data_IF_892592054653
#
_entry.id   IF_892592054653
#
_cell.length_a   1.000
_cell.length_b   1.000
_cell.length_c   1.000
_cell.angle_alpha   90.00
_cell.angle_beta   90.00
_cell.angle_gamma   90.00
#
_symmetry.space_group_name_H-M   'P 1'
#
loop_
_entity.id
_entity.type
_entity.pdbx_description
1 polymer ?
#
# COMPACT_ATOMS: atom_id res chain seq x y z
N UNK A 1 7.01 3.39 -25.63
CA UNK A 1 5.75 1.88 -24.95
C UNK A 1 4.70 2.97 -24.39
N UNK A 2 3.75 2.11 -24.21
CA UNK A 2 2.44 2.66 -24.02
C UNK A 2 1.94 2.85 -22.63
N UNK A 3 1.89 4.20 -22.10
CA UNK A 3 1.42 4.60 -20.94
C UNK A 3 0.82 3.65 -20.02
N UNK A 4 -0.32 2.74 -20.62
CA UNK A 4 -0.76 1.74 -19.70
C UNK A 4 -0.17 0.72 -19.37
N UNK A 5 1.18 0.61 -19.58
CA UNK A 5 2.25 -0.39 -19.54
C UNK A 5 3.16 0.06 -18.12
N UNK A 6 3.33 1.41 -18.28
CA UNK A 6 3.99 1.94 -17.23
C UNK A 6 3.11 2.35 -15.82
N UNK A 7 1.56 2.47 -15.97
CA UNK A 7 0.75 2.05 -15.22
C UNK A 7 0.47 0.45 -14.79
N UNK A 8 0.74 0.04 -15.40
CA UNK A 8 0.55 -1.35 -14.63
C UNK A 8 2.08 -1.78 -13.98
N UNK A 9 3.24 -1.77 -15.00
CA UNK A 9 4.54 -2.09 -13.96
C UNK A 9 4.64 -1.31 -12.53
N UNK A 10 4.33 0.08 -12.38
CA UNK A 10 4.11 1.12 -11.40
C UNK A 10 3.04 -0.08 -10.42
N UNK A 11 1.79 -0.44 -10.98
CA UNK A 11 1.52 -1.51 -9.71
C UNK A 11 1.99 -2.67 -9.57
N UNK A 12 2.52 -3.18 -10.17
CA UNK A 12 3.30 -4.34 -9.42
C UNK A 12 4.16 -4.16 -8.25
N UNK A 13 4.72 -3.41 -9.09
CA UNK A 13 5.92 -2.80 -7.78
C UNK A 13 5.21 -2.19 -6.86
N UNK A 14 4.03 -1.64 -6.77
CA UNK A 14 3.48 -1.03 -5.46
C UNK A 14 2.64 -2.09 -4.84
N UNK A 15 2.67 -3.19 -5.34
CA UNK A 15 2.24 -4.60 -4.25
C UNK A 15 2.47 -5.07 -3.00
N UNK A 16 4.18 -5.40 -3.61
CA UNK A 16 5.17 -5.62 -2.32
C UNK A 16 5.74 -4.66 -1.76
N UNK A 17 5.86 -3.48 -2.23
CA UNK A 17 5.98 -2.05 -1.19
C UNK A 17 4.51 -1.52 -0.37
N UNK A 18 3.35 -2.00 -0.86
CA UNK A 18 2.29 -2.37 -0.35
C UNK A 18 2.43 -3.02 1.46
N UNK A 19 2.68 -3.86 0.74
CA UNK A 19 3.06 -5.08 1.98
C UNK A 19 4.20 -4.73 2.54
N UNK A 20 4.91 -4.55 2.76
CA UNK A 20 5.99 -4.00 3.37
C UNK A 20 6.05 -2.73 4.45
N UNK A 21 4.82 -1.58 4.33
CA UNK A 21 4.59 -0.86 4.65
C UNK A 21 3.40 -0.85 5.48
N UNK A 22 2.16 -2.23 5.58
CA UNK A 22 1.57 -2.87 6.54
C UNK A 22 2.62 -3.42 7.33
N UNK A 23 3.63 -3.79 7.64
CA UNK A 23 4.83 -4.04 8.52
C UNK A 23 5.03 -2.95 9.54
N UNK A 24 5.67 -1.80 8.29
CA UNK A 24 6.42 -0.72 8.81
C UNK A 24 5.32 0.36 9.92
N UNK A 25 4.02 -0.11 9.91
CA UNK A 25 3.17 0.83 10.92
C UNK A 25 3.23 0.74 12.33
N UNK A 26 4.00 0.20 12.48
CA UNK A 26 4.77 -0.19 13.92
C UNK A 26 6.13 -0.56 14.40
N UNK A 27 6.96 0.50 13.54
CA UNK A 27 7.89 0.35 13.44
C UNK A 27 8.83 1.95 13.08
N UNK A 28 7.97 3.10 14.31
CA UNK A 28 8.52 4.29 14.32
C UNK A 28 7.90 5.46 13.34
N UNK A 29 7.09 6.23 13.82
CA UNK A 29 6.39 7.57 13.41
C UNK A 29 7.18 8.11 12.27
N UNK A 30 8.64 8.00 12.39
CA UNK A 30 9.70 8.81 11.79
C UNK A 30 10.55 8.07 10.76
N UNK A 31 11.03 6.75 10.93
CA UNK A 31 11.57 5.89 10.28
C UNK A 31 10.38 5.17 9.03
N UNK A 32 9.45 4.90 9.31
CA UNK A 32 7.87 4.36 8.93
C UNK A 32 8.25 5.29 7.89
N UNK A 33 8.32 7.07 7.99
CA UNK A 33 7.77 8.12 6.89
C UNK A 33 9.16 7.97 5.68
N UNK A 34 10.38 7.58 6.08
CA UNK A 34 11.65 7.35 5.12
C UNK A 34 11.43 6.58 4.86
N UNK A 35 10.77 5.72 5.04
CA UNK A 35 10.82 4.56 3.63
C UNK A 35 9.86 4.35 3.04
N UNK A 36 8.43 4.77 3.62
CA UNK A 36 7.58 5.17 3.17
C UNK A 36 7.82 5.95 1.81
N UNK A 37 8.30 7.30 1.72
CA UNK A 37 9.04 8.32 1.05
C UNK A 37 10.05 7.80 0.12
N UNK A 38 10.53 6.51 0.10
CA UNK A 38 11.93 5.86 -0.70
C UNK A 38 11.15 5.05 -0.83
N UNK A 39 10.31 4.55 -0.76
CA UNK A 39 9.53 3.41 -1.39
C UNK A 39 8.58 3.86 -2.46
N UNK A 40 7.57 5.36 -2.18
CA UNK A 40 7.13 5.94 -3.31
C UNK A 40 7.99 6.56 -4.52
N UNK A 41 9.25 6.86 -4.15
CA UNK A 41 10.24 7.27 -5.15
C UNK A 41 10.75 6.05 -6.03
N UNK A 42 10.38 5.25 -5.28
CA UNK A 42 11.27 3.44 -6.25
C UNK A 42 9.68 3.11 -6.90
N UNK A 43 8.67 3.35 -7.04
CA UNK A 43 7.59 2.98 -7.23
C UNK A 43 7.61 4.28 -8.95
N UNK A 44 7.87 5.75 -8.32
CA UNK A 44 7.61 6.50 -9.34
C UNK A 44 8.73 6.58 -10.45
N UNK A 45 10.10 5.88 -9.73
CA UNK A 45 11.63 6.22 -10.50
C UNK A 45 11.24 5.11 -11.85
N UNK A 46 10.48 3.46 -11.20
CA UNK A 46 10.33 2.50 -12.04
C UNK A 46 9.18 2.77 -13.39
N UNK A 47 7.98 3.30 -12.75
CA UNK A 47 7.09 3.82 -14.08
C UNK A 47 7.86 5.14 -14.73
N UNK A 48 8.56 5.98 -14.03
CA UNK A 48 9.52 6.91 -15.13
C UNK A 48 10.23 6.20 -16.16
N UNK A 49 11.06 5.20 -15.37
CA UNK A 49 11.66 4.22 -16.68
C UNK A 49 11.28 3.62 -17.08
N UNK A 50 9.83 3.36 -17.32
CA UNK A 50 9.01 2.54 -18.10
C UNK A 50 8.69 3.35 -19.01
N UNK A 51 7.83 4.41 -18.91
CA UNK A 51 7.31 5.75 -19.56
C UNK A 51 8.26 6.53 -19.94
N UNK A 52 9.41 6.55 -19.92
CA UNK A 52 10.71 7.19 -20.30
C UNK A 52 11.25 6.54 -21.77
N UNK A 53 11.03 5.62 -22.36
CA UNK A 53 11.11 5.34 -23.41
C UNK A 53 9.95 5.63 -24.75
N UNK A 54 9.73 6.82 -24.71
CA UNK A 54 9.24 7.80 -25.70
C UNK A 54 7.81 8.22 -26.03
N UNK A 55 7.12 8.79 -25.02
CA UNK A 55 5.71 9.38 -24.67
C UNK A 55 5.80 10.39 -24.43
N UNK A 56 5.44 11.80 -24.98
CA UNK A 56 4.69 12.90 -24.51
C UNK A 56 3.39 12.93 -23.78
N UNK A 57 3.34 12.53 -21.79
CA UNK A 57 1.90 12.17 -21.79
C UNK A 57 1.16 13.25 -21.35
N UNK A 58 0.22 13.19 -21.58
CA UNK A 58 -0.70 14.54 -21.15
C UNK A 58 -0.70 14.82 -19.48
N UNK A 59 -0.48 16.08 -19.12
CA UNK A 59 -0.97 15.89 -17.64
C UNK A 59 -1.93 15.62 -16.71
N UNK A 60 -3.17 15.41 -17.05
CA UNK A 60 -4.45 14.57 -16.54
C UNK A 60 -4.32 12.98 -16.72
N UNK A 61 -3.44 12.49 -17.87
CA UNK A 61 -3.09 11.06 -17.72
C UNK A 61 -1.74 10.56 -16.86
N UNK A 62 -1.28 11.71 -16.51
CA UNK A 62 0.34 11.29 -15.45
C UNK A 62 -0.69 11.67 -13.88
N UNK A 63 -1.66 12.93 -13.97
CA UNK A 63 -1.77 13.13 -12.50
C UNK A 63 -2.74 11.60 -11.86
N UNK A 64 -3.64 10.96 -13.24
CA UNK A 64 -4.76 10.19 -13.09
C UNK A 64 -3.76 8.85 -12.69
N UNK A 65 -2.16 8.69 -13.71
CA UNK A 65 -2.46 6.91 -13.32
C UNK A 65 -1.25 7.43 -12.07
N UNK A 66 -0.71 8.08 -11.85
CA UNK A 66 0.41 8.42 -10.62
C UNK A 66 -0.57 8.02 -8.88
N UNK A 67 -2.27 8.86 -9.20
CA UNK A 67 -3.38 8.42 -8.34
C UNK A 67 -3.92 7.17 -8.20
N UNK A 68 -3.57 6.51 -9.32
CA UNK A 68 -4.44 5.39 -9.17
C UNK A 68 -3.14 4.28 -8.98
N UNK A 69 -1.65 4.38 -9.14
CA UNK A 69 -0.94 3.81 -8.03
C UNK A 69 -0.79 4.25 -7.04
N UNK A 70 -0.90 4.97 -6.56
CA UNK A 70 -0.88 5.25 -5.21
C UNK A 70 -2.15 5.27 -4.37
N UNK A 71 -3.12 5.30 -4.61
CA UNK A 71 -4.46 4.20 -4.50
C UNK A 71 -4.49 2.90 -4.28
N UNK A 72 -4.09 2.18 -5.48
CA UNK A 72 -3.47 1.10 -5.35
C UNK A 72 -2.66 0.47 -4.17
N UNK A 73 -1.60 0.84 -3.98
CA UNK A 73 -0.67 1.09 -2.99
C UNK A 73 -1.37 0.80 -1.63
N UNK A 74 -1.88 1.68 -1.89
CA UNK A 74 -2.76 2.25 -0.14
C UNK A 74 -3.86 1.30 0.21
N UNK A 75 -4.34 1.14 -0.86
CA UNK A 75 -5.71 -0.14 -0.65
C UNK A 75 -5.03 -1.61 -0.12
N UNK A 76 -4.15 -1.86 -0.70
CA UNK A 76 -3.39 -3.28 -0.72
C UNK A 76 -2.77 -3.27 0.63
N UNK A 77 -1.85 -2.15 0.89
CA UNK A 77 -1.36 -1.80 2.23
C UNK A 77 -2.30 -1.99 3.28
N UNK A 78 -3.85 -0.84 3.39
CA UNK A 78 -5.34 -0.96 4.38
C UNK A 78 -5.62 -2.65 4.14
N UNK A 79 -5.81 -3.02 2.81
CA UNK A 79 -6.13 -4.71 2.87
C UNK A 79 -5.39 -5.91 3.72
N UNK A 80 -4.38 -5.56 3.76
CA UNK A 80 -3.26 -6.52 4.20
C UNK A 80 -3.26 -6.41 5.96
N UNK A 81 -3.16 -5.23 6.39
CA UNK A 81 -3.69 -4.41 7.80
C UNK A 81 -4.81 -5.30 8.42
N UNK A 82 -6.05 -5.33 7.43
CA UNK A 82 -6.91 -5.92 7.87
C UNK A 82 -6.91 -7.24 8.36
N UNK A 83 -6.67 -7.68 7.14
CA UNK A 83 -6.12 -9.26 7.00
C UNK A 83 -5.67 -9.51 8.36
N UNK A 84 -4.43 -8.74 8.91
CA UNK A 84 -3.59 -9.06 9.98
C UNK A 84 -4.62 -9.00 10.99
N UNK A 85 -5.29 -7.94 11.18
CA UNK A 85 -6.13 -7.71 12.44
C UNK A 85 -6.25 -8.93 13.28
N UNK A 86 -7.00 -9.74 12.81
CA UNK A 86 -7.33 -11.00 13.31
C UNK A 86 -6.38 -11.49 13.89
N UNK A 87 -5.31 -11.97 12.72
CA UNK A 87 -4.18 -12.50 13.67
C UNK A 87 -3.24 -11.52 14.84
N UNK A 88 -3.29 -10.40 14.67
CA UNK A 88 -2.82 -9.14 15.96
C UNK A 88 -3.75 -9.45 17.53
N UNK A 89 -4.99 -9.59 17.08
CA UNK A 89 -6.08 -10.00 18.37
C UNK A 89 -6.13 -10.99 18.63
N UNK A 90 -5.98 -12.14 18.63
CA UNK A 90 -5.47 -13.80 18.64
C UNK A 90 -4.45 -13.59 19.14
N UNK A 91 -3.03 -13.26 18.66
CA UNK A 91 -1.88 -13.02 19.10
C UNK A 91 -2.15 -12.33 20.49
N UNK A 92 -2.37 -11.52 20.62
CA UNK A 92 -2.44 -10.64 21.84
C UNK A 92 -3.22 -10.93 23.16
N UNK A 93 -3.87 -11.87 22.47
CA UNK A 93 -4.47 -13.21 24.22
C UNK A 93 -3.71 -14.11 24.58
N UNK A 94 -3.36 -14.29 26.09
CA UNK A 94 -3.06 -15.00 27.09
C UNK A 94 -3.99 -15.88 26.96
N UNK A 95 -4.25 -17.01 26.03
CA UNK A 95 -4.31 -17.99 26.09
C UNK A 95 -4.11 -19.10 27.42
N UNK A 96 -5.45 -19.27 28.06
CA UNK A 96 -5.18 -20.11 29.47
C UNK A 96 -4.05 -21.44 28.63
N UNK A 97 -2.70 -21.56 29.24
CA UNK A 97 -2.37 -22.32 29.02
C UNK A 97 -2.62 -23.31 29.86
N UNK A 98 -2.71 -24.90 29.09
CA UNK A 98 -3.50 -25.90 29.97
C UNK A 98 -3.25 -25.72 31.91
N UNK A 99 -4.61 -25.88 32.06
CA UNK A 99 -4.90 -25.07 33.77
C UNK A 99 -3.28 -25.10 34.64
N UNK A 100 -3.10 -23.65 34.46
CA UNK A 100 -2.19 -23.45 35.39
C UNK A 100 -1.23 -24.08 36.61
N UNK A 101 -1.06 -25.18 36.17
CA UNK A 101 -0.28 -26.20 36.88
C UNK A 101 -0.19 -27.77 36.41
N UNK A 102 -0.29 -27.95 35.09
CA UNK A 102 -0.02 -28.50 34.33
C UNK A 102 1.08 -28.69 33.36
N UNK A 103 2.18 -29.07 33.88
CA UNK A 103 3.94 -28.77 33.10
C UNK A 103 3.45 -29.17 31.81
N UNK A 104 3.63 -28.43 30.82
CA UNK A 104 4.05 -28.97 29.46
C UNK A 104 5.24 -29.95 28.83
N UNK A 105 4.95 -31.09 29.03
CA UNK A 105 5.56 -31.96 28.69
C UNK A 105 6.22 -32.51 26.87
N UNK A 106 6.96 -33.00 26.68
CA UNK A 106 7.04 -33.17 25.18
C UNK A 106 6.21 -34.48 24.55
N UNK A 107 5.37 -35.22 25.64
CA UNK A 107 4.29 -35.99 25.24
C UNK A 107 2.56 -35.20 25.10
N UNK A 108 2.79 -33.59 25.16
CA UNK A 108 1.47 -33.02 25.48
C UNK A 108 1.74 -31.54 24.40
N UNK A 109 2.84 -31.31 24.10
CA UNK A 109 3.36 -30.23 22.97
C UNK A 109 2.25 -30.30 21.58
N UNK A 110 2.06 -30.90 21.55
CA UNK A 110 1.41 -31.35 20.10
C UNK A 110 0.01 -30.72 20.37
N UNK A 111 -0.95 -31.75 21.75
CA UNK A 111 -2.07 -31.31 22.09
C UNK A 111 -2.26 -30.02 22.48
N UNK A 112 -1.27 -29.08 23.15
CA UNK A 112 -1.27 -27.86 23.70
C UNK A 112 -1.08 -27.35 22.41
N UNK A 113 -0.50 -27.39 21.57
CA UNK A 113 -0.67 -26.38 19.64
C UNK A 113 -1.73 -26.42 19.06
N UNK A 114 -2.38 -27.97 19.27
CA UNK A 114 -3.57 -28.18 18.13
C UNK A 114 -4.29 -27.32 19.04
N UNK A 115 -4.71 -27.24 20.19
CA UNK A 115 -5.76 -26.34 20.94
C UNK A 115 -5.61 -25.17 20.98
N UNK A 116 -4.00 -24.28 20.69
CA UNK A 116 -4.02 -23.36 20.84
C UNK A 116 -4.12 -22.80 19.25
N UNK A 117 -4.03 -23.19 18.53
CA UNK A 117 -4.87 -23.07 16.64
C UNK A 117 -5.86 -22.71 16.58
N UNK A 118 -7.00 -23.98 17.42
CA UNK A 118 -8.36 -24.15 17.31
C UNK A 118 -8.64 -22.44 18.13
N UNK A 119 -8.30 -22.58 19.40
CA UNK A 119 -8.91 -21.43 20.09
C UNK A 119 -8.19 -19.99 19.12
N UNK A 120 -7.25 -19.65 17.99
CA UNK A 120 -7.01 -18.84 17.69
C UNK A 120 -7.75 -18.86 16.43
N UNK A 121 -8.58 -19.46 15.99
CA UNK A 121 -9.29 -19.88 14.43
C UNK A 121 -10.58 -19.35 15.35
N UNK A 122 -10.82 -19.94 16.06
CA UNK A 122 -12.41 -19.20 16.76
C UNK A 122 -12.43 -18.00 17.39
N UNK A 123 -11.03 -17.47 17.59
CA UNK A 123 -11.14 -15.71 18.24
C UNK A 123 -11.08 -14.77 16.43
N UNK A 124 -10.43 -15.59 15.30
CA UNK A 124 -10.43 -14.93 14.33
C UNK A 124 -11.89 -14.91 13.51
N UNK A 125 -12.24 -16.01 13.39
CA UNK A 125 -13.87 -16.19 12.81
C UNK A 125 -14.92 -15.03 13.64
N UNK A 126 -14.54 -14.73 14.99
CA UNK A 126 -15.78 -14.00 16.26
C UNK A 126 -15.49 -12.54 15.81
N UNK A 127 -13.38 -11.98 15.64
CA UNK A 127 -13.60 -11.22 14.92
C UNK A 127 -14.37 -11.06 13.33
N UNK A 128 -14.29 -11.76 12.97
CA UNK A 128 -14.87 -11.34 11.70
C UNK A 128 -16.42 -11.42 11.41
N UNK A 129 -17.37 -12.19 12.60
CA UNK A 129 -18.32 -12.00 12.79
C UNK A 129 -18.91 -11.05 13.44
N UNK A 130 -17.74 -10.67 14.20
CA UNK A 130 -18.22 -9.46 15.02
C UNK A 130 -18.58 -7.96 14.04
N UNK A 131 -17.30 -7.93 12.95
CA UNK A 131 -17.28 -6.91 12.07
C UNK A 131 -18.38 -6.78 10.95
N UNK A 132 -18.92 -7.91 11.30
CA UNK A 132 -20.17 -8.42 10.15
C UNK A 132 -21.16 -7.31 10.83
N UNK A 133 -21.48 -8.11 11.99
CA UNK A 133 -22.50 -7.50 12.67
C UNK A 133 -22.64 -6.30 13.17
N UNK A 134 -21.59 -5.57 13.79
CA UNK A 134 -21.53 -3.82 13.74
C UNK A 134 -21.18 -3.46 12.81
N UNK A 135 -20.66 -3.42 11.70
CA UNK A 135 -20.32 -2.48 10.14
C UNK A 135 -20.46 -3.16 9.26
N UNK A 136 -21.76 -3.55 8.89
CA UNK A 136 -21.97 -3.87 7.68
C UNK A 136 -21.28 -3.17 6.65
N UNK A 137 -20.60 -3.92 5.07
CA UNK A 137 -21.18 -5.28 5.23
C UNK A 137 -20.28 -6.35 5.61
N UNK A 138 -19.36 -5.93 6.44
CA UNK A 138 -18.14 -6.63 7.12
C UNK A 138 -16.37 -6.49 6.24
N UNK A 139 -16.16 -7.20 6.19
CA UNK A 139 -15.13 -7.68 5.81
C UNK A 139 -13.95 -6.62 5.74
N UNK A 140 -13.18 -6.10 4.34
CA UNK A 140 -12.47 -4.72 4.50
C UNK A 140 -13.14 -3.78 4.55
N UNK A 141 -14.11 -3.84 4.23
CA UNK A 141 -15.26 -1.95 4.35
C UNK A 141 -15.67 -1.86 5.85
N UNK A 142 -15.91 -3.17 6.33
CA UNK A 142 -16.24 -2.88 8.00
C UNK A 142 -15.51 -2.46 8.68
N UNK A 143 -13.92 -3.24 8.42
CA UNK A 143 -12.97 -2.73 8.83
C UNK A 143 -12.70 -1.44 9.02
N UNK A 144 -12.65 -0.94 7.39
CA UNK A 144 -12.33 0.87 7.30
C UNK A 144 -13.06 1.69 8.55
N UNK A 145 -14.26 1.21 8.49
CA UNK A 145 -15.30 1.62 9.47
C UNK A 145 -15.32 1.85 10.50
N UNK A 146 -14.75 0.43 11.04
CA UNK A 146 -15.05 0.23 12.32
C UNK A 146 -13.51 1.03 12.78
N UNK A 147 -12.26 1.17 12.17
CA UNK A 147 -11.37 1.71 12.67
C UNK A 147 -11.44 3.17 12.75
N UNK A 148 -12.56 3.88 11.33
CA UNK A 148 -12.54 5.23 11.33
C UNK A 148 -13.64 5.61 12.46
N UNK A 149 -14.04 5.06 13.61
CA UNK A 149 -15.29 5.21 14.12
C UNK A 149 -14.75 5.14 15.83
N UNK A 150 -14.55 4.24 16.40
CA UNK A 150 -13.97 3.45 17.91
C UNK A 150 -12.67 3.06 18.02
N UNK A 151 -12.29 2.07 16.67
CA UNK A 151 -11.26 1.40 16.86
C UNK A 151 -11.44 0.29 18.07
N UNK A 152 -12.70 -0.19 18.83
CA UNK A 152 -12.81 -0.55 20.03
C UNK A 152 -13.48 -2.01 19.52
N UNK A 153 -13.45 -2.93 20.12
CA UNK A 153 -13.41 -4.72 20.06
C UNK A 153 -13.51 -5.08 21.25
N UNK A 154 -14.89 -5.55 21.50
CA UNK A 154 -15.59 -6.56 22.46
C UNK A 154 -15.79 -8.00 22.23
N UNK A 155 -14.53 -8.66 22.54
CA UNK A 155 -15.26 -9.92 22.24
C UNK A 155 -15.54 -10.58 23.11
N UNK A 156 -17.01 -11.44 23.24
CA UNK A 156 -16.98 -12.67 23.96
C UNK A 156 -16.93 -14.04 23.25
N UNK A 157 -15.63 -14.44 23.86
CA UNK A 157 -15.32 -16.19 23.62
C UNK A 157 -15.64 -17.06 24.24
N UNK A 158 -15.85 -18.28 24.42
CA UNK A 158 -16.34 -19.41 24.93
C UNK A 158 -15.70 -19.48 26.10
N UNK A 159 -14.23 -19.72 26.22
CA UNK A 159 -12.90 -20.08 26.43
C UNK A 159 -12.59 -18.91 27.55
N UNK A 160 -13.32 -17.57 27.37
CA UNK A 160 -12.63 -16.54 28.45
C UNK A 160 -13.62 -16.28 29.15
N UNK A 161 -13.04 -16.36 30.82
CA UNK A 161 -14.48 -16.07 31.95
C UNK A 161 -14.77 -14.31 32.00
N UNK A 162 -13.97 -13.38 31.13
CA UNK A 162 -14.48 -12.26 31.02
C UNK A 162 -14.02 -11.78 29.34
N UNK A 163 -15.19 -11.03 28.95
CA UNK A 163 -15.39 -10.59 27.66
C UNK A 163 -13.82 -9.79 27.10
N UNK A 164 -13.07 -10.18 25.86
CA UNK A 164 -11.89 -9.72 26.00
C UNK A 164 -12.13 -8.05 25.27
N UNK A 165 -11.25 -7.27 25.52
CA UNK A 165 -11.36 -5.89 25.52
C UNK A 165 -10.04 -5.68 24.67
N UNK A 166 -10.23 -5.92 23.20
CA UNK A 166 -8.93 -5.27 22.30
C UNK A 166 -9.22 -3.52 21.75
N UNK A 167 -8.54 -2.95 21.42
CA UNK A 167 -8.61 -0.88 21.28
C UNK A 167 -7.27 -1.39 20.43
N UNK A 168 -7.50 -0.61 19.11
CA UNK A 168 -6.61 -0.65 18.39
C UNK A 168 -5.65 0.41 19.31
N UNK A 169 -4.09 0.92 18.95
CA UNK A 169 -3.40 1.33 19.71
C UNK A 169 -3.25 3.17 19.39
N UNK A 170 -4.26 3.17 17.96
CA UNK A 170 -4.05 4.75 17.71
C UNK A 170 -5.75 4.85 17.89
N UNK A 171 -5.73 6.21 18.58
CA UNK A 171 -7.10 6.76 18.21
C UNK A 171 -7.67 7.02 16.88
N UNK A 172 -9.02 7.31 16.92
CA UNK A 172 -9.54 7.50 15.49
C UNK A 172 -9.37 8.09 14.48
N UNK A 173 -8.90 9.88 15.59
CA UNK A 173 -8.10 10.32 14.94
C UNK A 173 -6.95 10.09 14.39
N UNK A 174 -6.21 10.07 15.07
CA UNK A 174 -4.74 8.97 14.86
C UNK A 174 -5.06 8.34 13.50
N UNK A 175 -5.73 7.53 13.47
CA UNK A 175 -5.57 6.94 12.14
C UNK A 175 -6.23 7.70 11.03
N UNK A 176 -7.32 8.43 11.12
CA UNK A 176 -7.77 9.49 9.72
C UNK A 176 -6.68 10.65 9.54
N UNK A 177 -5.63 10.53 10.49
CA UNK A 177 -4.52 11.45 10.31
C UNK A 177 -3.28 10.72 9.60
N UNK A 178 -2.89 9.43 9.90
CA UNK A 178 -2.60 8.86 9.61
C UNK A 178 -2.62 7.99 7.74
N UNK A 179 -3.99 8.23 8.00
CA UNK A 179 -4.27 7.72 6.52
C UNK A 179 -4.48 8.89 5.87
N UNK A 180 -4.60 10.11 5.90
CA UNK A 180 -4.99 10.78 5.25
C UNK A 180 -3.58 11.85 4.53
N UNK A 181 -2.31 11.48 5.68
CA UNK A 181 -1.08 12.22 5.04
C UNK A 181 -0.15 11.06 4.42
N UNK A 182 -0.45 9.34 4.83
CA UNK A 182 0.22 8.62 4.02
C UNK A 182 -0.14 8.70 2.49
N UNK A 183 -1.72 8.86 2.39
CA UNK A 183 -2.17 9.47 0.67
C UNK A 183 -1.81 10.27 0.24
N UNK A 184 -1.80 11.65 1.23
CA UNK A 184 -1.23 12.55 0.22
C UNK A 184 0.23 12.64 0.16
N UNK A 185 1.32 11.96 0.97
CA UNK A 185 2.84 11.61 0.90
C UNK A 185 2.88 10.86 -0.35
N UNK A 186 2.40 9.72 -0.49
CA UNK A 186 2.26 8.43 -1.97
C UNK A 186 2.31 9.34 -3.27
N UNK A 187 0.77 9.97 -3.40
CA UNK A 187 0.61 10.88 -4.30
C UNK A 187 1.49 11.93 -4.15
N UNK A 188 2.02 12.65 -3.77
CA UNK A 188 3.19 13.57 -4.00
C UNK A 188 4.61 12.55 -4.28
N UNK A 189 5.00 11.86 -3.74
CA UNK A 189 6.23 10.85 -4.10
C UNK A 189 6.28 10.18 -5.32
N UNK A 190 5.06 9.99 -5.78
CA UNK A 190 4.69 9.19 -7.11
C UNK A 190 4.82 10.51 -8.28
N UNK A 191 3.76 11.46 -8.11
CA UNK A 191 3.62 12.20 -8.88
C UNK A 191 5.21 13.25 -9.00
N UNK A 192 5.53 13.56 -8.09
CA UNK A 192 7.06 14.10 -8.40
C UNK A 192 8.45 13.76 -9.65
N UNK A 193 7.73 11.97 -8.85
CA UNK A 193 8.93 11.09 -10.27
C UNK A 193 8.18 11.17 -11.85
N UNK A 194 7.09 11.08 -11.76
CA UNK A 194 6.42 11.43 -13.29
C UNK A 194 6.40 12.69 -13.80
N UNK A 195 6.52 13.64 -12.50
CA UNK A 195 6.25 15.26 -13.15
C UNK A 195 7.77 15.14 -14.80
N UNK A 196 8.95 15.39 -14.31
CA UNK A 196 9.72 15.34 -15.68
C UNK A 196 9.44 14.62 -16.57
N UNK A 197 8.33 13.60 -16.76
CA UNK A 197 8.05 12.86 -18.61
C UNK A 197 7.10 14.04 -19.28
N UNK A 198 7.04 14.94 -18.49
CA UNK A 198 5.78 16.28 -19.33
C UNK A 198 7.18 16.35 -19.94
N UNK A 199 7.93 16.67 -19.83
CA UNK A 199 9.03 18.07 -20.62
C UNK A 199 10.35 17.44 -21.32
N UNK A 200 10.24 15.55 -21.29
CA UNK A 200 11.07 15.05 -22.28
C UNK A 200 10.09 15.06 -23.75
N UNK A 201 8.54 15.05 -23.76
CA UNK A 201 8.01 15.14 -24.97
C UNK A 201 8.64 16.68 -25.94
N UNK A 202 8.44 17.43 -25.09
CA UNK A 202 9.00 19.05 -25.83
C UNK A 202 10.37 18.61 -26.40
N UNK A 203 11.33 18.37 -26.06
CA UNK A 203 13.21 18.29 -26.32
C UNK A 203 12.50 17.21 -27.38
N UNK A 204 12.55 16.48 -27.73
CA UNK A 204 12.28 15.29 -28.79
C UNK A 204 11.53 16.24 -30.11
N UNK A 205 10.88 16.56 -29.91
CA UNK A 205 9.85 17.68 -30.73
C UNK A 205 10.72 18.53 -31.37
N UNK A 206 11.45 19.43 -30.18
CA UNK A 206 12.81 20.52 -30.80
C UNK A 206 13.34 19.79 -30.95
N UNK A 207 14.81 18.96 -30.83
CA UNK A 207 15.48 18.28 -31.52
C UNK A 207 15.22 17.54 -33.03
N UNK A 208 13.77 16.97 -33.13
CA UNK A 208 13.23 16.73 -34.17
C UNK A 208 13.09 18.01 -35.31
N UNK A 209 12.91 19.35 -34.56
CA UNK A 209 12.29 20.36 -35.65
C UNK A 209 13.63 20.80 -35.98
N UNK A 210 14.89 20.71 -35.23
CA UNK A 210 16.05 21.50 -35.71
C UNK A 210 16.85 20.54 -36.35
N UNK A 211 16.64 19.27 -36.10
CA UNK A 211 17.40 18.32 -37.55
C UNK A 211 16.48 18.32 -38.96
N UNK A 212 14.94 18.43 -39.07
CA UNK A 212 14.21 18.64 -39.73
C UNK A 212 15.06 20.31 -40.62
N UNK A 213 15.28 20.77 -39.67
CA UNK A 213 15.71 22.11 -40.47
C UNK A 213 16.93 22.36 -40.45
N UNK A 214 17.91 21.49 -40.33
CA UNK A 214 19.66 21.26 -40.55
C UNK A 214 19.43 20.47 -42.12
N UNK A 215 18.32 19.61 -42.29
CA UNK A 215 18.03 18.64 -43.32
C UNK A 215 18.05 19.42 -44.86
N UNK A 216 17.63 20.97 -44.68
CA UNK A 216 17.30 21.62 -45.92
C UNK A 216 18.62 21.75 -46.60
N UNK A 217 18.23 21.23 -47.83
CA UNK A 217 19.71 21.18 -48.55
C UNK A 217 20.13 22.38 -49.22
N UNK A 218 21.65 22.32 -48.39
CA UNK A 218 21.98 23.90 -48.68
C UNK A 218 22.24 24.13 -50.39
N UNK A 219 21.32 24.98 -51.11
CA UNK A 219 21.32 25.74 -52.00
C UNK A 219 22.79 25.42 -52.61
N UNK A 220 22.94 25.03 -53.41
CA UNK A 220 24.62 24.85 -53.97
C UNK A 220 24.41 26.36 -54.69
N UNK A 221 24.87 27.34 -54.70
CA UNK A 221 25.17 28.56 -55.33
C UNK A 221 25.18 28.21 -57.13
N UNK A 222 24.17 28.49 -58.23
CA UNK A 222 24.81 27.80 -59.35
C UNK A 222 26.27 29.12 -59.72
N UNK A 223 27.21 27.49 -59.90
CA UNK A 223 28.21 27.98 -60.73
C UNK A 223 28.09 28.66 -62.08
N UNK A 224 28.05 30.32 -62.31
CA UNK A 224 28.73 30.94 -63.16
C UNK A 224 29.83 30.38 -64.14
N UNK A 225 29.37 29.62 -65.39
CA UNK A 225 30.52 28.99 -65.57
C UNK A 225 30.89 30.19 -67.04
N UNK A 226 32.35 30.94 -66.71
CA UNK A 226 32.45 32.26 -67.82
C UNK A 226 33.42 31.01 -68.99
#
# INVERSE_FOLDING_TARGET
>A
MSWPLAVLAGGVVAAPVGLLLSFLGLLVMYLGLFFFLLLGLMVGAFMYRVAGAGACVSKPALVCGGLAVALLTYFISLFLESRRLADHVANSFQYPTVSAGQPVTPANVEEVRARMASQKQQVRDRVWQMLAGRCPPGGFLGYVRWAATDGKLELEVPFAERPIKYRLSQSPLGFKLRFSLCLVLLCAGVLAQVWPLRRAGVSVAEVRAESAASTRPSAIPPTSAS
#
